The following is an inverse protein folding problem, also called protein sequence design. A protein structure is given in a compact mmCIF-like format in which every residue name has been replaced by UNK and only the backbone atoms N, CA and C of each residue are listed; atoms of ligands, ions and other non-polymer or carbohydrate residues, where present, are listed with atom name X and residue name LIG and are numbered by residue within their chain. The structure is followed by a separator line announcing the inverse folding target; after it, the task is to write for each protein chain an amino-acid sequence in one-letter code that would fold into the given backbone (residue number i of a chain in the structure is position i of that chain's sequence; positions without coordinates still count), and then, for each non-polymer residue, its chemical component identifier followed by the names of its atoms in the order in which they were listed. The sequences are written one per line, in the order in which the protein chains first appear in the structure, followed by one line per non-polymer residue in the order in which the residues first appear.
data_IF_580994545662
#
_entry.id   IF_580994545662
#
_cell.length_a   1.000
_cell.length_b   1.000
_cell.length_c   1.000
_cell.angle_alpha   90.00
_cell.angle_beta   90.00
_cell.angle_gamma   90.00
#
_symmetry.space_group_name_H-M   'P 1'
#
loop_
_entity.id
_entity.type
_entity.pdbx_description
1 polymer ?
#
# COMPACT_ATOMS: atom_id res chain seq x y z
N UNK A 1 79.68 1.46 6.74
CA UNK A 1 78.97 1.22 7.76
C UNK A 1 77.34 2.00 6.74
N UNK A 2 77.10 1.44 6.13
CA UNK A 2 75.57 1.43 5.03
C UNK A 2 74.23 0.95 6.08
N UNK A 3 73.27 1.55 6.00
CA UNK A 3 72.44 1.74 6.40
C UNK A 3 71.39 1.01 5.39
N UNK A 4 70.25 -0.22 5.52
CA UNK A 4 69.22 -0.34 4.81
C UNK A 4 68.07 0.31 5.15
N UNK A 5 67.54 0.67 3.82
CA UNK A 5 66.32 1.33 3.96
C UNK A 5 64.94 0.15 4.04
N UNK A 6 64.39 0.60 5.19
CA UNK A 6 62.65 -0.64 4.65
C UNK A 6 61.71 0.39 4.42
N UNK A 7 62.09 -0.30 3.37
CA UNK A 7 60.85 0.04 2.50
C UNK A 7 59.08 -0.98 3.25
N UNK A 8 57.85 0.00 3.90
CA UNK A 8 56.74 -0.47 4.37
C UNK A 8 55.99 -0.48 3.15
N UNK A 9 55.48 -1.19 2.97
CA UNK A 9 54.27 -1.32 1.76
C UNK A 9 52.90 -1.76 2.88
N UNK A 10 52.72 -0.50 2.55
CA UNK A 10 51.41 -0.01 2.97
C UNK A 10 50.12 -0.89 2.29
N UNK A 11 49.40 -2.30 2.70
CA UNK A 11 48.50 -2.74 1.63
C UNK A 11 47.22 -2.27 1.93
N UNK A 12 46.83 -1.12 1.26
CA UNK A 12 45.40 -1.05 1.39
C UNK A 12 44.57 -1.72 0.92
N UNK A 13 43.47 -2.80 2.19
CA UNK A 13 42.70 -3.74 1.83
C UNK A 13 41.42 -2.49 1.49
N UNK A 14 41.00 -1.75 0.25
CA UNK A 14 39.81 -1.63 -0.17
C UNK A 14 38.36 -3.05 0.19
N UNK A 15 37.93 -2.71 1.08
CA UNK A 15 36.85 -3.66 1.28
C UNK A 15 35.20 -3.23 0.52
N UNK A 16 35.36 -3.60 -1.08
CA UNK A 16 34.18 -3.03 -1.78
C UNK A 16 32.89 -3.57 -0.64
N UNK A 17 32.23 -3.09 0.09
CA UNK A 17 30.88 -3.15 0.32
C UNK A 17 29.91 -3.56 -0.62
N UNK A 18 29.70 -4.89 -1.36
CA UNK A 18 28.63 -5.50 -2.07
C UNK A 18 27.45 -5.17 -1.68
N UNK A 19 26.64 -3.86 -2.10
CA UNK A 19 24.90 -3.75 -1.58
C UNK A 19 24.42 -4.83 -2.09
N UNK A 20 23.97 -5.94 -1.83
CA UNK A 20 23.09 -7.02 -2.17
C UNK A 20 21.65 -6.40 -1.97
N UNK A 21 21.44 -5.22 -3.36
CA UNK A 21 20.00 -5.11 -3.55
C UNK A 21 18.81 -6.58 -3.48
N UNK A 22 18.20 -6.59 -2.12
CA UNK A 22 17.19 -7.32 -1.98
C UNK A 22 15.93 -7.16 -2.55
N UNK A 23 15.90 -7.98 -4.53
CA UNK A 23 14.90 -7.70 -5.25
C UNK A 23 13.18 -7.84 -4.65
N UNK A 24 12.94 -7.04 -4.42
CA UNK A 24 11.54 -6.31 -3.76
C UNK A 24 10.66 -8.03 -4.56
N UNK A 25 10.12 -8.97 -3.70
CA UNK A 25 8.91 -10.07 -3.79
C UNK A 25 7.80 -9.76 -4.24
N UNK A 26 7.86 -8.89 -5.32
CA UNK A 26 6.59 -7.98 -5.73
C UNK A 26 5.28 -9.23 -6.05
N UNK A 27 4.34 -8.97 -5.87
CA UNK A 27 3.28 -10.04 -5.50
C UNK A 27 2.26 -9.67 -7.12
N UNK A 28 2.43 -10.36 -8.18
CA UNK A 28 1.58 -10.37 -9.41
C UNK A 28 0.05 -10.38 -8.84
N UNK A 29 -0.73 -9.84 -9.71
CA UNK A 29 -1.81 -9.47 -9.24
C UNK A 29 -2.86 -9.75 -10.96
N UNK A 30 -4.27 -9.94 -10.64
CA UNK A 30 -4.73 -10.14 -11.88
C UNK A 30 -5.59 -8.24 -11.73
N UNK A 31 -5.43 -7.46 -12.69
CA UNK A 31 -6.08 -6.23 -12.50
C UNK A 31 -7.46 -6.32 -13.06
N UNK A 32 -8.61 -5.92 -12.33
CA UNK A 32 -10.01 -5.55 -12.99
C UNK A 32 -10.62 -5.45 -14.43
N UNK A 33 -9.38 -4.41 -15.47
CA UNK A 33 -9.35 -4.45 -16.46
C UNK A 33 -8.63 -5.76 -17.33
N UNK A 34 -8.61 -6.59 -16.50
CA UNK A 34 -7.89 -8.10 -17.26
C UNK A 34 -6.26 -7.95 -17.47
N UNK A 35 -5.95 -6.89 -17.33
CA UNK A 35 -3.99 -6.89 -17.04
C UNK A 35 -3.43 -7.24 -15.60
N UNK A 36 -2.54 -7.48 -16.06
CA UNK A 36 -1.38 -8.02 -15.04
C UNK A 36 -0.75 -6.85 -14.16
N UNK A 37 -0.41 -6.43 -12.98
CA UNK A 37 0.77 -5.50 -12.11
C UNK A 37 0.95 -6.33 -11.10
N UNK A 38 1.85 -5.73 -10.70
CA UNK A 38 2.91 -6.06 -9.35
C UNK A 38 2.66 -4.95 -8.46
N UNK A 39 2.47 -5.49 -7.18
CA UNK A 39 1.97 -4.57 -5.99
C UNK A 39 2.84 -5.13 -5.10
N UNK A 40 3.39 -4.36 -4.18
CA UNK A 40 4.56 -4.59 -3.08
C UNK A 40 6.38 -4.12 -3.81
N UNK A 41 5.68 -3.72 -5.03
CA UNK A 41 7.01 -3.57 -5.69
C UNK A 41 7.00 -2.24 -6.56
N UNK A 42 6.68 -1.39 -5.98
CA UNK A 42 6.78 0.35 -6.69
C UNK A 42 7.87 0.23 -7.98
N UNK A 43 7.74 1.11 -9.11
CA UNK A 43 8.24 1.82 -9.96
C UNK A 43 8.73 3.15 -9.44
N UNK A 44 8.48 3.61 -9.22
CA UNK A 44 8.71 4.89 -8.29
C UNK A 44 9.48 4.91 -6.62
N UNK A 45 9.83 5.92 -5.65
CA UNK A 45 10.36 6.07 -4.22
C UNK A 45 9.08 5.18 -3.71
N UNK A 46 7.73 5.21 -3.94
CA UNK A 46 7.07 4.62 -3.06
C UNK A 46 5.51 4.07 -3.98
N UNK A 47 4.50 3.52 -3.08
CA UNK A 47 3.69 2.86 -3.29
C UNK A 47 2.49 3.15 -2.44
N UNK A 48 1.58 3.98 -2.69
CA UNK A 48 0.13 3.57 -1.87
C UNK A 48 -0.80 2.44 -1.96
N UNK A 49 -1.34 1.31 -1.16
CA UNK A 49 -2.14 0.40 -1.80
C UNK A 49 -3.02 0.79 -0.30
N UNK A 50 -4.21 0.79 -0.68
CA UNK A 50 -5.57 1.28 -0.48
C UNK A 50 -6.51 -0.19 -0.44
N UNK A 51 -6.65 -0.87 0.33
CA UNK A 51 -7.59 -1.48 0.89
C UNK A 51 -9.23 -1.45 1.10
N UNK A 52 -10.16 -1.44 -0.22
CA UNK A 52 -11.73 -0.64 -0.32
C UNK A 52 -12.49 -1.99 0.02
N UNK A 53 -13.76 -2.01 0.41
CA UNK A 53 -15.00 -2.62 -0.35
C UNK A 53 -15.89 -1.72 -0.83
N UNK A 54 -16.74 -2.52 -2.03
CA UNK A 54 -18.15 -1.62 -2.83
C UNK A 54 -19.16 -1.23 -1.87
N UNK A 55 -19.02 -2.40 -1.02
CA UNK A 55 -20.15 -2.16 0.18
C UNK A 55 -19.83 -1.60 1.47
N UNK A 56 -18.56 -1.03 1.57
CA UNK A 56 -18.41 -0.44 2.68
C UNK A 56 -18.50 1.31 2.77
N UNK A 57 -19.93 1.58 3.56
CA UNK A 57 -20.26 2.72 3.79
C UNK A 57 -18.35 4.24 4.03
N UNK A 58 -17.92 3.67 4.90
CA UNK A 58 -16.59 4.18 5.12
C UNK A 58 -15.77 4.51 4.13
N UNK A 59 -15.39 3.35 3.46
CA UNK A 59 -14.75 3.34 2.47
C UNK A 59 -15.10 3.63 1.00
N UNK A 60 -16.39 4.37 0.82
CA UNK A 60 -16.85 5.29 0.04
C UNK A 60 -17.27 6.53 0.31
N UNK A 61 -17.33 7.18 1.36
CA UNK A 61 -16.43 8.08 2.40
C UNK A 61 -15.42 8.81 1.95
N UNK A 62 -14.66 7.84 2.14
CA UNK A 62 -13.21 8.10 1.90
C UNK A 62 -12.49 8.31 0.19
N UNK A 63 -13.65 7.87 -0.29
CA UNK A 63 -13.28 7.89 -2.18
C UNK A 63 -12.69 9.23 -2.76
N UNK A 64 -13.33 10.53 -1.99
CA UNK A 64 -12.62 11.90 -2.81
C UNK A 64 -11.47 12.02 -1.74
N UNK A 65 -11.18 11.24 -0.96
CA UNK A 65 -9.53 11.68 0.05
C UNK A 65 -8.74 11.02 -0.79
N UNK A 66 -9.14 9.61 -0.65
CA UNK A 66 -8.30 8.75 -1.45
C UNK A 66 -7.68 9.16 -2.98
N UNK A 67 -8.17 9.84 -3.93
CA UNK A 67 -8.08 10.69 -5.29
C UNK A 67 -7.44 11.56 -5.00
N UNK A 68 -7.67 12.37 -3.92
CA UNK A 68 -6.94 13.56 -3.62
C UNK A 68 -5.56 13.41 -3.22
N UNK A 69 -5.37 12.34 -2.20
CA UNK A 69 -4.51 11.99 -1.86
C UNK A 69 -2.91 11.19 -3.32
N UNK A 70 -3.65 10.27 -4.22
CA UNK A 70 -2.93 10.06 -5.10
C UNK A 70 -2.60 11.37 -6.64
N UNK A 71 -3.56 11.83 -6.36
CA UNK A 71 -3.22 13.48 -7.30
C UNK A 71 -2.14 13.73 -6.99
N UNK A 72 -2.19 14.44 -5.57
CA UNK A 72 -1.07 15.55 -5.00
C UNK A 72 0.37 14.57 -4.68
N UNK A 73 0.42 13.12 -4.87
CA UNK A 73 1.85 12.64 -4.77
C UNK A 73 2.02 12.05 -6.00
N UNK A 74 1.06 12.04 -7.02
CA UNK A 74 1.57 11.70 -8.63
C UNK A 74 3.13 11.95 -9.21
N UNK A 75 2.86 13.33 -9.22
CA UNK A 75 4.24 14.39 -9.70
C UNK A 75 5.55 13.49 -8.78
N UNK A 76 5.51 13.50 -7.60
CA UNK A 76 6.27 12.86 -6.74
C UNK A 76 7.18 11.44 -7.27
N UNK A 77 6.02 10.53 -7.97
CA UNK A 77 6.43 9.41 -8.35
C UNK A 77 5.99 8.05 -7.39
N UNK A 78 4.45 8.70 -6.73
CA UNK A 78 3.92 7.70 -6.00
C UNK A 78 2.97 6.78 -6.15
N UNK A 79 3.04 5.77 -7.02
CA UNK A 79 1.72 4.59 -7.18
C UNK A 79 0.90 4.72 -6.39
N UNK A 80 -0.56 4.98 -6.68
CA UNK A 80 -1.63 4.06 -6.08
C UNK A 80 -2.31 2.67 -6.45
N UNK A 81 -2.83 2.21 -5.89
CA UNK A 81 -3.32 0.90 -6.08
C UNK A 81 -4.74 1.00 -5.05
N UNK A 82 -5.72 0.30 -5.92
CA UNK A 82 -6.73 -0.40 -4.77
C UNK A 82 -7.11 -1.66 -4.70
N UNK A 83 -7.22 -1.83 -4.26
CA UNK A 83 -7.18 -3.67 -3.45
C UNK A 83 -8.81 -3.54 -2.87
N UNK A 84 -9.93 -4.45 -3.92
CA UNK A 84 -10.99 -4.75 -2.98
C UNK A 84 -11.16 -5.91 -2.30
N UNK A 85 -11.94 -5.65 -1.34
CA UNK A 85 -11.93 -6.92 -0.57
C UNK A 85 -12.94 -7.28 -0.23
N UNK A 86 -13.74 -6.85 -1.65
CA UNK A 86 -15.33 -7.57 -1.61
C UNK A 86 -15.11 -9.50 -1.72
N UNK A 87 -16.11 -10.25 -1.07
CA UNK A 87 -16.25 -11.42 -0.84
C UNK A 87 -17.42 -11.86 -1.48
N UNK A 88 -17.95 -11.68 -2.27
CA UNK A 88 -19.05 -12.95 -2.97
C UNK A 88 -18.18 -13.98 -3.02
N UNK A 89 -18.36 -15.29 -2.30
CA UNK A 89 -18.12 -16.55 -2.37
C UNK A 89 -19.12 -17.30 -4.01
N UNK A 90 -19.90 -16.86 -3.91
CA UNK A 90 -21.34 -17.33 -5.38
C UNK A 90 -20.89 -16.53 -6.43
N UNK A 91 -19.98 -15.24 -6.57
CA UNK A 91 -20.24 -14.32 -7.60
C UNK A 91 -18.82 -15.09 -8.38
N UNK A 92 -19.04 -14.92 -9.97
CA UNK A 92 -17.89 -15.62 -10.92
C UNK A 92 -16.70 -14.13 -10.49
N UNK A 93 -15.81 -14.39 -10.83
CA UNK A 93 -14.72 -13.42 -11.42
C UNK A 93 -14.94 -12.62 -12.15
N UNK A 94 -15.84 -13.09 -13.07
CA UNK A 94 -16.26 -11.41 -14.24
C UNK A 94 -17.12 -10.88 -13.35
N UNK A 95 -18.39 -11.34 -12.78
CA UNK A 95 -18.96 -10.70 -12.14
C UNK A 95 -18.53 -9.95 -11.21
N UNK A 96 -17.82 -10.27 -10.37
CA UNK A 96 -17.20 -8.96 -9.15
C UNK A 96 -16.25 -8.39 -10.22
N UNK A 97 -15.77 -8.35 -10.89
CA UNK A 97 -15.00 -7.29 -11.55
C UNK A 97 -15.65 -6.42 -12.39
N UNK A 98 -16.63 -7.01 -12.69
CA UNK A 98 -18.02 -5.92 -13.09
C UNK A 98 -18.56 -4.81 -12.24
N UNK A 99 -18.78 -5.34 -10.96
CA UNK A 99 -19.09 -4.93 -9.58
C UNK A 99 -18.03 -4.10 -9.16
N UNK A 100 -16.57 -4.24 -9.24
CA UNK A 100 -15.95 -3.17 -9.26
C UNK A 100 -15.65 -1.90 -10.15
N UNK A 101 -15.93 -1.98 -11.45
CA UNK A 101 -15.30 -1.76 -12.79
C UNK A 101 -17.05 -0.43 -12.89
N UNK A 102 -17.92 -0.50 -11.85
CA UNK A 102 -18.92 -0.28 -12.16
C UNK A 102 -18.86 0.87 -10.40
N UNK A 103 -18.53 0.34 -9.55
CA UNK A 103 -17.78 1.28 -8.74
C UNK A 103 -16.63 2.27 -9.21
N UNK A 104 -15.54 1.99 -9.78
CA UNK A 104 -14.81 2.79 -10.32
C UNK A 104 -15.32 4.03 -10.57
N UNK A 105 -16.16 3.97 -11.66
CA UNK A 105 -16.81 4.87 -12.62
C UNK A 105 -17.77 5.83 -11.24
N UNK A 106 -18.67 5.24 -10.66
CA UNK A 106 -19.36 5.86 -9.88
C UNK A 106 -18.38 6.89 -8.78
N UNK A 107 -17.56 6.28 -7.95
CA UNK A 107 -16.31 6.97 -7.05
C UNK A 107 -15.80 7.52 -8.23
N UNK A 108 -16.08 7.58 -9.45
CA UNK A 108 -14.73 8.65 -9.98
C UNK A 108 -12.99 8.34 -9.83
N UNK A 109 -12.94 7.33 -9.24
CA UNK A 109 -11.77 6.70 -9.43
C UNK A 109 -10.54 6.29 -10.68
N UNK A 110 -11.00 7.15 -11.42
CA UNK A 110 -10.21 6.91 -12.88
C UNK A 110 -9.33 5.90 -13.90
N UNK A 111 -8.56 6.21 -13.68
CA UNK A 111 -7.51 5.19 -14.35
C UNK A 111 -6.97 4.64 -13.25
N UNK A 112 -7.02 4.91 -11.98
CA UNK A 112 -6.27 3.69 -10.82
C UNK A 112 -6.38 2.52 -10.82
N UNK A 113 -5.14 2.04 -10.88
CA UNK A 113 -5.01 0.41 -11.08
C UNK A 113 -5.78 -0.45 -10.00
N UNK A 114 -6.47 -1.07 -10.18
CA UNK A 114 -7.36 -1.37 -8.91
C UNK A 114 -7.61 -3.64 -9.49
N UNK A 115 -7.66 -4.31 -8.32
CA UNK A 115 -7.73 -5.70 -8.12
C UNK A 115 -8.42 -5.71 -7.63
N UNK A 116 -9.20 -7.13 -7.37
CA UNK A 116 -9.73 -8.05 -6.66
C UNK A 116 -9.61 -9.21 -5.67
N UNK A 117 -8.86 -9.20 -4.67
CA UNK A 117 -8.09 -9.67 -3.48
C UNK A 117 -9.10 -11.15 -3.12
N UNK A 118 -9.60 -12.17 -4.01
CA UNK A 118 -10.11 -13.05 -4.15
C UNK A 118 -9.68 -14.08 -2.88
N UNK A 119 -8.40 -13.98 -3.01
CA UNK A 119 -7.38 -15.25 -2.33
C UNK A 119 -7.00 -14.43 -0.80
N UNK A 120 -7.22 -13.02 -0.46
CA UNK A 120 -6.42 -12.81 0.43
C UNK A 120 -5.15 -12.49 0.81
N UNK A 121 -4.37 -12.51 -0.87
CA UNK A 121 -2.84 -12.92 -0.68
C UNK A 121 -2.39 -11.36 -0.21
N UNK A 122 -2.42 -10.23 -1.43
CA UNK A 122 -2.59 -8.95 -0.81
C UNK A 122 -2.88 -8.74 0.23
N UNK A 123 -4.18 -8.64 1.12
CA UNK A 123 -4.41 -8.32 2.47
C UNK A 123 -3.58 -9.21 3.51
N UNK A 124 -3.14 -10.59 3.17
CA UNK A 124 -2.75 -11.37 4.26
C UNK A 124 -1.11 -10.83 4.46
N UNK A 125 -0.62 -10.03 3.25
CA UNK A 125 1.04 -10.25 3.30
C UNK A 125 0.87 -8.36 3.64
N UNK A 126 -0.26 -7.49 3.68
CA UNK A 126 -0.19 -6.10 4.09
C UNK A 126 -0.56 -6.29 5.50
N UNK A 127 -0.89 -7.58 6.21
CA UNK A 127 -2.23 -7.63 7.58
C UNK A 127 -2.80 -6.59 7.68
N UNK A 128 -3.80 -6.47 6.40
CA UNK A 128 -4.95 -5.53 6.22
C UNK A 128 -5.95 -6.41 6.96
N UNK A 129 -6.50 -6.01 7.64
CA UNK A 129 -8.05 -6.58 8.30
C UNK A 129 -8.99 -5.66 8.57
N UNK A 130 -9.25 -4.51 7.94
CA UNK A 130 -9.99 -3.54 8.18
C UNK A 130 -9.90 -2.29 6.71
N UNK A 131 -11.18 -2.08 6.19
CA UNK A 131 -11.62 -1.07 4.72
C UNK A 131 -12.39 -0.28 5.36
N UNK A 132 -11.68 0.81 5.01
CA UNK A 132 -10.76 1.74 4.20
C UNK A 132 -9.75 1.53 5.05
N UNK A 133 -8.48 0.93 4.51
CA UNK A 133 -6.85 0.84 4.99
C UNK A 133 -5.76 1.36 4.16
N UNK A 134 -5.19 1.99 4.40
CA UNK A 134 -3.67 1.48 3.45
C UNK A 134 -2.40 1.04 4.21
N UNK A 135 -1.32 0.82 3.26
CA UNK A 135 0.09 0.48 3.31
C UNK A 135 0.74 1.42 2.30
N UNK A 136 1.97 1.71 2.59
CA UNK A 136 2.88 2.75 1.99
C UNK A 136 4.06 1.36 2.14
N UNK A 137 4.29 1.41 0.68
CA UNK A 137 5.63 0.11 0.55
C UNK A 137 6.83 1.26 -0.39
N UNK A 138 8.01 0.67 0.19
CA UNK A 138 9.16 2.15 -0.32
C UNK A 138 9.56 1.41 -1.60
N UNK A 139 10.35 1.86 -2.38
CA UNK A 139 11.18 1.11 -3.18
C UNK A 139 12.22 0.05 -3.31
N UNK A 140 12.24 -0.45 -1.91
CA UNK A 140 12.77 -1.65 -1.65
C UNK A 140 11.98 -2.90 -1.77
N UNK A 141 10.34 -2.44 -1.66
CA UNK A 141 9.26 -2.88 -1.60
C UNK A 141 8.69 -3.73 -0.06
N UNK A 142 9.56 -2.73 0.88
CA UNK A 142 9.33 -2.71 2.37
C UNK A 142 8.17 -1.68 2.91
N UNK A 143 6.81 -2.55 3.96
CA UNK A 143 6.13 -1.93 4.31
C UNK A 143 6.89 -1.14 5.32
N UNK A 144 6.41 0.46 5.12
CA UNK A 144 6.80 1.81 5.77
C UNK A 144 5.67 2.35 6.65
N UNK A 145 4.18 1.88 6.42
CA UNK A 145 3.42 2.36 6.96
C UNK A 145 1.98 1.46 7.02
N UNK A 146 1.46 1.39 7.75
CA UNK A 146 0.40 0.30 7.97
C UNK A 146 -1.01 1.32 8.65
N UNK A 147 -2.38 1.18 8.37
CA UNK A 147 -3.16 1.61 8.86
C UNK A 147 -4.44 2.76 8.17
N UNK A 148 -4.74 3.80 9.09
CA UNK A 148 -5.56 4.68 8.74
C UNK A 148 -5.12 5.68 7.66
N UNK A 149 -6.23 6.31 6.73
CA UNK A 149 -5.84 7.40 5.58
C UNK A 149 -5.53 8.61 6.37
N UNK A 150 -6.71 9.23 7.56
CA UNK A 150 -6.61 9.94 8.68
C UNK A 150 -7.68 9.64 9.53
N UNK A 151 -7.89 10.36 10.49
CA UNK A 151 -8.42 10.72 11.29
C UNK A 151 -10.22 11.20 11.51
N UNK A 152 -10.41 10.89 10.43
CA UNK A 152 -11.81 11.69 9.91
C UNK A 152 -12.72 11.01 10.31
N UNK A 153 -12.96 9.77 11.46
CA UNK A 153 -13.60 9.11 11.91
C UNK A 153 -13.19 8.94 13.19
N UNK A 154 -13.98 9.12 14.53
CA UNK A 154 -13.62 9.14 15.90
C UNK A 154 -13.80 7.62 15.92
N UNK A 155 -15.40 7.22 15.48
CA UNK A 155 -15.76 5.55 16.01
C UNK A 155 -16.94 5.76 14.87
N UNK A 156 -17.48 4.15 14.76
CA UNK A 156 -18.41 4.01 13.97
C UNK A 156 -19.67 5.18 13.46
N UNK A 157 -19.90 5.18 12.33
CA UNK A 157 -20.73 6.84 12.61
C UNK A 157 -20.63 7.53 13.47
N UNK A 158 -19.42 8.04 13.84
CA UNK A 158 -19.43 9.53 14.02
C UNK A 158 -18.01 10.11 13.27
N UNK A 159 -18.53 10.65 12.34
CA UNK A 159 -17.20 11.36 11.66
C UNK A 159 -16.63 12.46 12.10
N UNK A 160 -15.64 12.93 12.39
CA UNK A 160 -15.26 14.31 12.91
C UNK A 160 -15.40 15.69 12.17
N UNK A 161 -16.09 16.50 12.95
CA UNK A 161 -16.16 18.03 12.50
C UNK A 161 -15.12 18.26 11.52
N UNK A 162 -13.74 17.69 11.82
CA UNK A 162 -12.15 18.33 11.16
C UNK A 162 -11.05 17.16 11.69
N UNK A 163 -10.47 17.65 10.61
CA UNK A 163 -9.28 16.05 10.72
C UNK A 163 -8.24 16.86 11.21
N UNK A 164 -7.86 16.32 12.24
CA UNK A 164 -6.83 16.95 12.80
C UNK A 164 -5.07 16.29 12.62
N UNK A 165 -5.04 14.86 12.13
CA UNK A 165 -4.34 13.59 11.45
C UNK A 165 -4.09 13.31 10.20
N UNK A 166 -3.34 13.75 9.26
CA UNK A 166 -3.22 13.58 8.01
C UNK A 166 -2.48 12.06 7.86
N UNK A 167 -2.21 10.73 8.57
CA UNK A 167 -1.40 9.78 9.12
C UNK A 167 -1.07 9.72 7.61
N UNK A 168 -1.51 9.35 6.61
CA UNK A 168 -1.14 8.85 5.33
C UNK A 168 -0.29 9.61 4.57
N UNK A 169 -0.90 11.07 4.87
CA UNK A 169 0.25 12.31 4.26
C UNK A 169 1.43 12.21 4.96
N UNK A 170 1.71 12.73 5.88
CA UNK A 170 2.98 12.27 7.10
C UNK A 170 3.72 11.65 6.95
N UNK A 171 3.01 10.39 6.74
CA UNK A 171 3.75 9.00 6.04
C UNK A 171 4.65 9.06 5.13
N UNK A 172 3.67 9.71 4.11
CA UNK A 172 3.89 9.80 2.70
C UNK A 172 5.68 10.75 2.55
N UNK A 173 5.23 12.05 3.12
CA UNK A 173 6.20 13.21 3.32
C UNK A 173 7.50 12.85 3.82
N UNK A 174 7.37 11.98 5.16
CA UNK A 174 8.52 11.43 5.70
C UNK A 174 9.36 10.44 4.94
N UNK A 175 8.97 9.43 4.09
CA UNK A 175 9.18 8.69 3.56
C UNK A 175 9.98 9.19 2.18
N UNK A 176 9.01 10.30 1.78
CA UNK A 176 9.64 10.52 0.32
C UNK A 176 10.97 11.53 0.71
N UNK A 177 11.05 12.13 1.85
CA UNK A 177 12.09 12.97 2.50
C UNK A 177 13.61 11.82 2.82
N UNK A 178 13.43 10.78 2.95
CA UNK A 178 14.24 9.56 3.52
C UNK A 178 14.18 9.74 5.23
N UNK A 179 13.45 10.47 5.57
CA UNK A 179 12.82 10.58 7.09
C UNK A 179 12.19 9.08 8.05
N UNK A 180 12.39 8.80 9.11
CA UNK A 180 11.66 7.52 9.75
C UNK A 180 10.38 8.37 9.52
N UNK A 181 9.43 7.00 9.33
CA UNK A 181 7.91 7.45 9.33
C UNK A 181 7.40 7.67 10.96
N UNK A 182 6.39 8.50 11.12
CA UNK A 182 6.32 9.29 12.54
C UNK A 182 5.17 8.04 13.19
N UNK A 183 4.34 7.41 12.44
CA UNK A 183 3.50 6.27 13.49
C UNK A 183 3.67 5.65 12.50
N UNK A 184 4.34 4.19 12.79
CA UNK A 184 4.44 3.52 11.20
C UNK A 184 3.05 2.40 11.29
N UNK A 185 2.48 2.61 12.43
CA UNK A 185 1.25 1.03 12.49
C UNK A 185 -0.11 2.47 12.91
N UNK A 186 -1.03 2.31 12.23
CA UNK A 186 -1.92 3.40 12.89
C UNK A 186 -3.44 2.34 12.76
N UNK A 187 -4.60 2.49 14.20
CA UNK A 187 -5.58 1.54 13.62
C UNK A 187 -6.18 1.87 13.27
N UNK A 188 -7.09 1.40 11.93
CA UNK A 188 -7.97 2.06 10.96
C UNK A 188 -9.62 1.65 11.49
N UNK A 189 -10.88 2.22 11.08
CA UNK A 189 -11.66 2.22 11.48
C UNK A 189 -12.54 2.12 10.17
N UNK A 190 -13.23 0.90 10.05
CA UNK A 190 -14.05 0.43 9.14
C UNK A 190 -14.76 -0.60 9.40
N UNK A 191 -14.76 -1.47 7.98
CA UNK A 191 -15.36 -2.77 8.13
C UNK A 191 -14.70 -3.96 8.05
N UNK A 192 -14.71 -4.95 8.90
CA UNK A 192 -13.74 -6.39 8.65
C UNK A 192 -13.80 -6.99 7.01
N UNK A 193 -12.33 -6.83 7.03
CA UNK A 193 -11.80 -7.87 5.83
C UNK A 193 -12.28 -8.98 6.16
N UNK A 194 -13.41 -9.93 5.50
CA UNK A 194 -14.06 -11.29 6.04
C UNK A 194 -12.67 -12.85 5.72
N UNK A 195 -12.29 -13.08 6.13
CA UNK A 195 -11.31 -14.57 6.10
C UNK A 195 -12.41 -15.58 5.14
N UNK A 196 -12.46 -15.62 3.47
CA UNK A 196 -13.09 -16.77 2.73
C UNK A 196 -13.17 -18.15 3.25
N UNK A 197 -11.83 -18.35 4.51
CA UNK A 197 -11.77 -19.69 4.93
C UNK A 197 -13.10 -19.55 6.10
N UNK A 198 -13.38 -18.77 7.09
CA UNK A 198 -14.68 -18.82 7.77
C UNK A 198 -16.12 -18.96 7.47
N UNK A 199 -16.16 -19.03 5.96
CA UNK A 199 -17.41 -19.50 5.33
C UNK A 199 -17.25 -21.34 4.12
N UNK A 200 -15.72 -21.54 4.60
CA UNK A 200 -15.30 -23.20 3.77
C UNK A 200 -15.98 -24.40 5.13
N UNK A 201 -16.21 -23.87 6.21
CA UNK A 201 -16.91 -24.79 7.50
C UNK A 201 -18.32 -25.45 7.32
N UNK A 202 -18.90 -25.29 6.60
CA UNK A 202 -20.17 -25.60 6.99
C UNK A 202 -20.52 -26.47 5.15
#
# INVERSE_FOLDING_TARGET
MRLPLLVLSALLCATVATVVMAASDGLQVRGVDGGAFVVFAPKGPASAIFFIATDCPISNWYAPTIQQVCRDYAARGVDCTLVYEDVDLGASPAALDGEVRAHLREYRYGSMRATVDRSRVVATRARATITPSVVLVDQAGAIRYRGRIDNAYADFGKPRQHVTSHDLRASLDALLAGRPVPAPDTEALGCYITDPAVFRKK
#
